data_IF_882794809211
#
_entry.id   IF_882794809211
#
_cell.length_a   1.000
_cell.length_b   1.000
_cell.length_c   1.000
_cell.angle_alpha   90.00
_cell.angle_beta   90.00
_cell.angle_gamma   90.00
#
_symmetry.space_group_name_H-M   'P 1'
#
loop_
_entity.id
_entity.type
_entity.pdbx_description
1 polymer ?
#
# COMPACT_ATOMS: atom_id res chain seq x y z
N UNK A 1 18.69 57.88 -27.84
CA UNK A 1 18.95 58.93 -27.02
C UNK A 1 19.47 57.70 -25.72
N UNK A 2 20.87 57.98 -25.49
CA UNK A 2 22.09 57.24 -24.82
C UNK A 2 21.69 57.14 -23.07
N UNK A 3 22.07 56.43 -22.24
CA UNK A 3 23.16 56.18 -20.91
C UNK A 3 22.96 55.45 -20.01
N UNK A 4 23.40 54.64 -19.19
CA UNK A 4 25.18 54.77 -19.23
C UNK A 4 25.85 53.31 -18.35
N UNK A 5 26.42 52.86 -19.05
CA UNK A 5 26.89 51.55 -18.38
C UNK A 5 27.39 51.63 -17.01
N UNK A 6 27.47 50.85 -15.71
CA UNK A 6 29.17 51.03 -15.30
C UNK A 6 29.18 49.67 -14.38
N UNK A 7 30.37 48.58 -14.38
CA UNK A 7 30.87 47.59 -13.67
C UNK A 7 31.09 47.78 -12.42
N UNK A 8 30.78 46.93 -11.63
CA UNK A 8 31.73 46.77 -10.62
C UNK A 8 33.00 47.17 -9.91
N UNK A 9 33.32 46.89 -8.79
CA UNK A 9 35.00 46.61 -7.81
C UNK A 9 34.59 45.84 -7.03
N UNK A 10 35.17 44.91 -6.93
CA UNK A 10 36.21 43.84 -5.63
C UNK A 10 36.42 44.23 -4.80
N UNK A 11 36.51 43.91 -3.09
CA UNK A 11 37.30 44.03 -2.30
C UNK A 11 37.48 43.42 -1.22
N UNK A 12 38.47 41.76 -0.94
CA UNK A 12 38.78 40.99 -0.09
C UNK A 12 39.18 42.31 1.16
N UNK A 13 38.78 41.53 2.59
CA UNK A 13 39.99 40.94 3.29
C UNK A 13 38.71 40.52 4.89
N UNK A 14 39.23 38.97 5.32
CA UNK A 14 40.84 38.32 6.01
C UNK A 14 39.96 38.74 7.44
N UNK A 15 39.68 37.44 8.25
CA UNK A 15 40.22 37.10 9.61
C UNK A 15 39.38 35.84 9.93
N UNK A 16 39.62 35.07 10.38
CA UNK A 16 40.99 34.31 11.29
C UNK A 16 40.06 33.60 12.45
N UNK A 17 40.93 32.17 12.75
CA UNK A 17 40.81 31.68 13.48
C UNK A 17 39.32 30.80 14.16
N UNK A 18 39.17 29.73 14.74
CA UNK A 18 40.54 28.73 15.26
C UNK A 18 39.82 26.92 15.48
N UNK A 19 40.33 26.26 14.66
CA UNK A 19 40.20 24.94 15.36
C UNK A 19 40.50 23.95 16.82
N UNK A 20 40.05 23.90 17.22
CA UNK A 20 40.89 23.55 18.39
C UNK A 20 40.06 21.87 18.67
N UNK A 21 41.40 21.27 18.21
CA UNK A 21 41.58 19.65 18.56
C UNK A 21 41.79 19.06 20.08
N UNK A 22 41.29 17.94 20.19
CA UNK A 22 41.73 16.73 21.32
C UNK A 22 41.69 17.23 22.79
N UNK A 23 41.69 15.87 23.64
CA UNK A 23 42.41 14.64 23.45
C UNK A 23 41.80 13.32 24.37
N UNK A 24 41.81 12.46 23.40
CA UNK A 24 41.42 10.98 24.24
C UNK A 24 42.08 10.70 25.68
N UNK A 25 41.94 9.95 26.44
CA UNK A 25 41.91 8.99 27.48
C UNK A 25 40.74 7.82 27.69
N UNK A 26 41.08 6.75 27.73
CA UNK A 26 41.24 5.59 28.19
C UNK A 26 41.35 4.84 29.74
N UNK A 27 40.35 3.37 29.22
CA UNK A 27 40.34 2.31 30.50
C UNK A 27 40.09 1.97 31.75
N UNK A 28 38.78 1.45 32.28
CA UNK A 28 38.55 -0.03 32.68
C UNK A 28 38.66 0.18 34.49
N UNK A 29 37.56 -1.13 35.01
CA UNK A 29 37.64 -2.48 34.99
C UNK A 29 35.78 -2.66 34.96
N UNK A 30 35.12 -3.46 34.02
CA UNK A 30 35.03 -5.12 35.00
C UNK A 30 34.43 -5.01 36.17
N UNK A 31 33.35 -5.82 35.85
CA UNK A 31 32.24 -6.80 36.79
C UNK A 31 31.74 -7.83 35.92
N UNK A 32 31.99 -9.11 35.87
CA UNK A 32 31.36 -10.44 35.56
C UNK A 32 30.33 -10.68 36.30
N UNK A 33 29.43 -11.13 35.38
CA UNK A 33 28.48 -12.20 36.28
C UNK A 33 27.69 -12.98 34.78
N UNK A 34 28.34 -14.47 34.98
CA UNK A 34 27.69 -15.46 34.13
C UNK A 34 26.55 -16.30 35.30
N UNK A 35 25.93 -16.85 34.46
CA UNK A 35 24.88 -17.25 33.52
C UNK A 35 23.69 -17.87 33.88
N UNK A 36 22.12 -17.41 33.31
CA UNK A 36 21.26 -17.87 33.97
C UNK A 36 20.56 -18.67 32.72
N UNK A 37 20.62 -19.97 32.65
CA UNK A 37 19.89 -21.22 31.41
C UNK A 37 18.38 -20.54 31.32
N UNK A 38 18.06 -19.91 30.02
CA UNK A 38 16.61 -20.32 29.93
C UNK A 38 17.06 -20.13 27.83
N UNK A 39 16.29 -21.26 27.99
CA UNK A 39 15.93 -22.03 26.61
C UNK A 39 15.24 -21.16 25.56
N UNK A 40 15.78 -19.89 24.80
CA UNK A 40 15.49 -19.48 23.81
C UNK A 40 15.68 -20.59 22.62
N UNK A 41 14.56 -20.96 21.99
CA UNK A 41 14.83 -21.23 20.47
C UNK A 41 15.05 -20.70 19.94
N UNK A 42 15.56 -21.07 18.54
CA UNK A 42 15.93 -19.97 17.33
C UNK A 42 14.55 -19.31 17.25
N UNK A 43 14.54 -18.08 17.08
CA UNK A 43 13.27 -17.64 16.16
C UNK A 43 14.03 -17.46 15.09
N UNK A 44 13.41 -17.77 13.54
CA UNK A 44 14.08 -17.81 12.57
C UNK A 44 13.39 -16.59 12.04
N UNK A 45 13.94 -15.35 12.24
CA UNK A 45 14.17 -14.22 11.77
C UNK A 45 14.70 -14.50 10.69
N UNK A 46 13.44 -14.79 9.26
CA UNK A 46 13.67 -14.45 7.94
C UNK A 46 15.02 -13.98 7.50
N UNK A 47 15.61 -14.90 6.52
CA UNK A 47 17.15 -14.85 5.67
C UNK A 47 17.70 -12.84 6.02
N UNK A 48 18.64 -13.24 7.07
CA UNK A 48 18.87 -11.69 7.08
C UNK A 48 19.75 -10.48 5.88
N UNK A 49 19.44 -9.61 5.66
CA UNK A 49 19.76 -8.92 4.91
C UNK A 49 20.90 -8.85 4.27
N UNK A 50 22.41 -9.27 4.87
CA UNK A 50 23.84 -9.72 4.28
C UNK A 50 23.71 -11.00 3.53
N UNK A 51 22.86 -11.58 3.38
CA UNK A 51 22.89 -12.69 2.51
C UNK A 51 22.41 -12.41 0.71
N UNK A 52 22.12 -11.86 1.00
CA UNK A 52 21.54 -11.15 -0.71
C UNK A 52 22.76 -10.47 -1.67
N UNK A 53 23.38 -11.41 -2.49
CA UNK A 53 24.19 -11.90 -3.25
C UNK A 53 24.52 -10.46 -3.66
N UNK A 54 25.83 -9.89 -4.06
CA UNK A 54 25.22 -8.84 -4.80
C UNK A 54 25.16 -8.67 -6.28
N UNK A 55 25.36 -10.11 -6.65
CA UNK A 55 24.80 -10.50 -8.37
C UNK A 55 23.14 -9.96 -8.60
N UNK A 56 22.38 -10.22 -7.61
CA UNK A 56 20.68 -10.12 -7.71
C UNK A 56 20.79 -8.45 -7.19
N UNK A 57 21.51 -7.82 -6.86
CA UNK A 57 21.62 -6.49 -6.66
C UNK A 57 21.96 -5.73 -8.28
N UNK A 58 23.26 -5.95 -9.02
CA UNK A 58 23.63 -6.12 -10.52
C UNK A 58 22.92 -6.35 -11.61
N UNK A 59 21.98 -7.91 -11.28
CA UNK A 59 20.79 -8.23 -12.47
C UNK A 59 19.85 -7.45 -11.99
N UNK A 60 19.33 -7.17 -11.06
CA UNK A 60 18.25 -6.28 -10.63
C UNK A 60 18.31 -4.80 -11.21
N UNK A 61 19.32 -4.09 -10.97
CA UNK A 61 20.08 -3.15 -11.78
C UNK A 61 20.42 -2.91 -13.09
N UNK A 62 19.96 -3.67 -13.74
CA UNK A 62 19.75 -4.19 -15.44
C UNK A 62 18.78 -4.19 -15.86
N UNK A 63 17.78 -5.06 -15.34
CA UNK A 63 16.81 -5.32 -15.78
C UNK A 63 15.37 -4.40 -15.21
N UNK A 64 15.89 -3.24 -14.25
CA UNK A 64 14.40 -2.36 -13.96
C UNK A 64 14.74 -1.15 -14.02
N UNK A 65 14.42 -0.84 -15.48
CA UNK A 65 14.52 0.37 -16.13
C UNK A 65 13.00 0.86 -15.51
N UNK A 66 12.74 2.07 -14.83
CA UNK A 66 11.02 2.49 -14.52
C UNK A 66 10.72 3.13 -15.81
N UNK A 67 9.74 2.82 -16.19
CA UNK A 67 9.25 2.68 -17.83
C UNK A 67 9.16 4.02 -18.53
N UNK A 68 9.28 5.44 -17.26
CA UNK A 68 8.79 6.28 -17.98
C UNK A 68 9.93 7.82 -17.83
N UNK A 69 10.97 7.39 -17.37
CA UNK A 69 11.97 8.57 -17.12
C UNK A 69 13.57 7.96 -17.15
N UNK A 70 13.86 6.85 -17.23
CA UNK A 70 15.15 6.47 -17.35
C UNK A 70 15.74 7.16 -15.92
N UNK A 71 15.56 6.95 -14.71
CA UNK A 71 16.05 7.89 -13.95
C UNK A 71 16.27 6.32 -12.89
N UNK A 72 17.67 6.19 -12.57
CA UNK A 72 17.69 5.21 -11.89
C UNK A 72 17.25 5.60 -10.22
N UNK A 73 16.85 4.35 -9.35
CA UNK A 73 16.86 4.59 -7.75
C UNK A 73 17.81 4.53 -7.42
N UNK A 74 18.06 5.49 -6.31
CA UNK A 74 19.48 5.86 -5.16
C UNK A 74 19.40 4.49 -4.62
N UNK A 75 20.85 4.00 -4.61
CA UNK A 75 21.06 2.36 -3.57
C UNK A 75 20.27 2.14 -2.75
N UNK A 76 19.97 3.30 -2.22
CA UNK A 76 19.15 2.93 -0.36
C UNK A 76 17.89 3.03 -0.88
N UNK A 77 17.12 3.33 -1.68
CA UNK A 77 15.61 3.33 -2.34
C UNK A 77 15.59 1.81 -2.59
N UNK A 78 16.40 1.57 -3.93
CA UNK A 78 16.27 0.01 -4.24
C UNK A 78 16.44 -1.21 -3.02
N UNK A 79 17.27 -0.69 -2.30
CA UNK A 79 17.18 -1.97 -0.85
C UNK A 79 16.35 -1.74 -0.48
N UNK A 80 15.58 -0.68 0.02
CA UNK A 80 14.16 -0.16 0.71
C UNK A 80 13.40 -1.21 -0.03
N UNK A 81 13.05 -0.96 -1.42
CA UNK A 81 12.54 -2.05 -2.43
C UNK A 81 12.94 -2.85 -1.89
N UNK A 82 13.42 -3.86 -2.58
CA UNK A 82 13.95 -5.42 -2.02
C UNK A 82 13.30 -5.69 -0.94
N UNK A 83 13.51 -5.29 0.19
CA UNK A 83 13.10 -5.79 1.64
C UNK A 83 11.63 -5.09 1.69
N UNK A 84 10.94 -4.28 1.24
CA UNK A 84 9.90 -4.21 1.36
C UNK A 84 9.00 -5.24 0.24
N UNK A 85 9.45 -5.75 -0.77
CA UNK A 85 9.33 -6.63 -1.73
C UNK A 85 9.02 -8.10 -1.36
N UNK A 86 10.12 -8.45 0.07
CA UNK A 86 9.94 -9.42 0.70
C UNK A 86 8.53 -9.59 1.67
N UNK A 87 7.76 -8.37 2.36
CA UNK A 87 6.66 -7.84 2.89
C UNK A 87 5.54 -8.01 2.50
N UNK A 88 5.29 -8.59 0.64
CA UNK A 88 4.08 -8.39 0.12
C UNK A 88 3.20 -9.69 1.09
N UNK A 89 3.91 -10.80 1.70
CA UNK A 89 3.05 -11.80 2.40
C UNK A 89 3.89 -11.42 3.69
N UNK A 90 2.95 -11.38 4.72
CA UNK A 90 3.19 -11.52 6.07
C UNK A 90 3.92 -12.86 6.85
N UNK A 91 5.19 -13.12 7.32
CA UNK A 91 5.23 -14.63 7.85
C UNK A 91 4.26 -15.29 8.51
N UNK A 92 3.42 -14.47 9.17
CA UNK A 92 1.91 -14.89 9.71
C UNK A 92 0.76 -14.79 9.43
N UNK A 93 0.18 -15.02 7.97
CA UNK A 93 -0.51 -14.30 7.27
C UNK A 93 -2.14 -14.17 7.96
N UNK A 94 -2.36 -15.93 8.15
CA UNK A 94 -3.08 -16.55 9.15
C UNK A 94 -3.63 -15.48 10.70
N UNK A 95 -2.30 -14.94 11.80
CA UNK A 95 -2.52 -14.58 12.54
C UNK A 95 -2.96 -12.68 12.06
N UNK A 96 -2.81 -12.44 11.25
CA UNK A 96 -3.32 -10.96 10.60
C UNK A 96 -4.38 -10.92 10.05
N UNK A 97 -5.02 -12.11 9.73
CA UNK A 97 -6.28 -12.08 9.18
C UNK A 97 -7.60 -13.02 10.11
N UNK A 98 -6.76 -13.65 11.35
CA UNK A 98 -7.73 -14.15 12.47
C UNK A 98 -9.05 -13.32 13.36
N UNK A 99 -8.29 -11.72 13.55
CA UNK A 99 -9.26 -10.73 14.09
C UNK A 99 -10.57 -10.15 12.56
N UNK A 100 -10.28 -10.71 11.35
CA UNK A 100 -11.37 -11.00 10.45
C UNK A 100 -12.53 -11.58 10.51
N UNK A 101 -12.22 -12.86 11.29
CA UNK A 101 -12.88 -13.62 11.68
C UNK A 101 -13.77 -13.41 12.70
N UNK A 102 -13.34 -12.84 14.02
CA UNK A 102 -14.00 -12.58 14.97
C UNK A 102 -14.71 -11.39 14.79
N UNK A 103 -14.89 -10.31 14.03
CA UNK A 103 -15.14 -9.16 13.45
C UNK A 103 -16.48 -9.24 12.93
N UNK A 104 -16.10 -9.80 11.50
CA UNK A 104 -17.04 -10.00 10.72
C UNK A 104 -18.61 -10.26 11.15
N UNK A 105 -18.71 -11.30 11.90
CA UNK A 105 -20.19 -11.96 12.03
C UNK A 105 -20.67 -10.59 13.34
N UNK A 106 -19.67 -9.96 14.15
CA UNK A 106 -20.49 -8.82 14.85
C UNK A 106 -21.23 -7.51 13.88
N UNK A 107 -20.20 -7.61 12.85
CA UNK A 107 -20.16 -6.43 12.24
C UNK A 107 -21.72 -6.40 10.80
N UNK A 108 -21.49 -7.71 10.90
CA UNK A 108 -22.69 -8.17 9.79
C UNK A 108 -24.31 -8.40 10.35
N UNK A 109 -24.26 -9.19 11.88
CA UNK A 109 -25.51 -8.28 13.03
C UNK A 109 -26.06 -7.55 13.06
N UNK A 110 -25.04 -6.50 13.06
CA UNK A 110 -25.83 -5.29 13.29
C UNK A 110 -25.49 -4.04 12.06
N UNK A 111 -26.19 -4.74 10.17
CA UNK A 111 -26.32 -4.75 9.71
C UNK A 111 -25.29 -3.72 9.00
N UNK A 112 -23.79 -3.81 9.14
CA UNK A 112 -22.80 -3.24 8.91
C UNK A 112 -21.94 -4.03 7.48
N UNK A 113 -21.32 -3.80 6.27
CA UNK A 113 -20.44 -4.29 5.71
C UNK A 113 -19.32 -5.53 6.37
N UNK A 114 -19.20 -6.55 6.06
CA UNK A 114 -17.90 -7.48 6.75
C UNK A 114 -16.79 -6.46 7.50
N UNK A 115 -16.26 -6.08 6.59
CA UNK A 115 -14.93 -5.13 7.49
C UNK A 115 -15.04 -3.59 8.32
N UNK A 116 -16.35 -3.94 8.87
CA UNK A 116 -17.40 -2.93 9.53
C UNK A 116 -17.05 -1.54 8.89
N UNK A 117 -17.11 -1.57 7.51
CA UNK A 117 -16.84 -0.49 6.63
C UNK A 117 -18.77 0.20 6.40
N UNK A 118 -18.76 1.33 6.14
CA UNK A 118 -20.11 1.85 5.39
C UNK A 118 -20.42 0.90 4.50
N UNK A 119 -21.95 0.88 4.47
CA UNK A 119 -22.48 0.15 3.45
C UNK A 119 -22.39 0.98 1.74
N UNK A 120 -22.80 2.12 2.17
CA UNK A 120 -22.42 2.83 0.98
C UNK A 120 -21.42 3.50 1.09
N UNK A 121 -20.82 3.06 -0.38
CA UNK A 121 -19.03 3.29 -0.67
C UNK A 121 -18.98 4.52 -1.68
N UNK A 122 -19.90 5.03 -2.59
CA UNK A 122 -19.57 5.96 -3.64
C UNK A 122 -20.65 7.18 -3.27
N UNK A 123 -19.99 8.08 -3.81
CA UNK A 123 -20.40 9.85 -3.60
C UNK A 123 -19.56 10.63 -2.55
N UNK A 124 -20.12 11.92 -2.35
CA UNK A 124 -19.07 13.03 -1.49
C UNK A 124 -19.11 12.33 -0.08
N UNK A 125 -20.22 11.99 0.51
CA UNK A 125 -20.51 12.18 1.99
C UNK A 125 -19.91 10.31 2.67
N UNK A 126 -20.19 9.49 1.09
CA UNK A 126 -19.01 8.01 1.45
C UNK A 126 -17.52 8.25 1.70
N UNK A 127 -17.32 8.83 0.46
CA UNK A 127 -15.47 9.34 0.59
C UNK A 127 -15.56 10.05 1.94
N UNK A 128 -16.18 11.45 2.34
CA UNK A 128 -16.00 11.85 3.42
C UNK A 128 -15.84 10.88 4.90
N UNK A 129 -16.56 9.99 5.15
CA UNK A 129 -17.25 8.87 5.60
C UNK A 129 -16.17 8.59 5.52
N UNK A 130 -15.32 7.88 4.94
CA UNK A 130 -14.13 6.71 5.04
C UNK A 130 -13.00 7.63 5.04
N UNK A 131 -12.73 8.49 5.08
CA UNK A 131 -11.70 9.67 5.08
C UNK A 131 -11.70 9.88 6.52
N UNK A 132 -12.83 10.08 6.98
CA UNK A 132 -12.57 10.56 8.97
C UNK A 132 -12.79 9.12 9.72
N UNK A 133 -13.00 8.10 9.23
CA UNK A 133 -12.62 6.36 9.55
C UNK A 133 -11.79 6.33 9.81
N UNK A 134 -10.51 6.81 8.53
CA UNK A 134 -9.28 6.74 8.34
C UNK A 134 -8.26 7.61 9.31
N UNK A 135 -8.96 8.68 9.31
CA UNK A 135 -8.67 9.61 10.47
C UNK A 135 -8.47 8.96 11.86
N UNK A 136 -9.43 8.93 12.08
CA UNK A 136 -10.08 8.69 13.79
C UNK A 136 -9.85 7.10 13.89
N UNK A 137 -8.79 6.27 13.27
CA UNK A 137 -8.60 4.62 13.13
C UNK A 137 -9.62 4.15 13.47
N UNK A 138 -10.74 4.09 13.46
CA UNK A 138 -12.23 3.99 13.34
C UNK A 138 -12.41 2.18 12.82
N UNK A 139 -11.22 1.78 12.19
CA UNK A 139 -11.28 0.50 10.63
C UNK A 139 -10.43 -0.17 12.26
N UNK A 140 -10.85 -1.21 12.59
CA UNK A 140 -9.86 -1.96 13.59
C UNK A 140 -8.90 -2.73 12.64
N UNK A 141 -9.34 -3.39 11.86
CA UNK A 141 -8.49 -4.42 11.44
C UNK A 141 -7.54 -3.96 10.17
N UNK A 142 -6.44 -4.67 9.92
CA UNK A 142 -5.70 -4.00 8.93
C UNK A 142 -6.27 -4.10 7.31
N UNK A 143 -6.79 -5.63 7.22
CA UNK A 143 -7.69 -5.90 6.07
C UNK A 143 -8.75 -4.61 5.35
N UNK A 144 -10.00 -3.99 6.59
CA UNK A 144 -10.62 -3.42 6.27
C UNK A 144 -9.63 -1.69 6.38
N UNK A 145 -8.81 -1.63 6.41
CA UNK A 145 -7.59 -0.55 6.44
C UNK A 145 -7.18 -0.35 5.42
N UNK A 146 -7.22 -1.00 4.54
CA UNK A 146 -6.72 -1.59 3.16
C UNK A 146 -7.33 -0.99 2.18
N UNK A 147 -8.94 -2.40 2.48
CA UNK A 147 -9.91 -2.37 1.67
C UNK A 147 -10.38 -0.65 1.60
N UNK A 148 -10.48 -0.24 2.44
CA UNK A 148 -11.10 1.38 2.90
C UNK A 148 -10.49 2.34 1.89
N UNK A 149 -8.96 2.41 1.66
CA UNK A 149 -8.32 2.92 0.99
C UNK A 149 -8.27 2.46 -0.40
N UNK A 150 -8.26 1.29 -0.71
CA UNK A 150 -8.53 0.96 -2.24
C UNK A 150 -10.03 1.57 -2.65
N UNK A 151 -11.04 1.41 -1.72
CA UNK A 151 -12.65 2.06 -2.25
C UNK A 151 -12.70 3.37 -2.54
N UNK A 152 -11.77 4.28 -1.42
CA UNK A 152 -12.20 5.61 -1.94
C UNK A 152 -11.25 5.53 -3.00
N UNK A 153 -10.30 5.11 -3.73
CA UNK A 153 -9.80 5.53 -4.61
C UNK A 153 -10.93 5.24 -5.91
N UNK A 154 -10.98 4.09 -6.04
CA UNK A 154 -13.17 3.60 -6.82
C UNK A 154 -13.66 5.08 -6.43
N UNK A 155 -14.12 5.19 -5.55
CA UNK A 155 -14.93 6.41 -5.07
C UNK A 155 -14.55 7.65 -5.84
N UNK A 156 -13.67 7.90 -5.93
CA UNK A 156 -12.75 9.07 -6.34
C UNK A 156 -12.90 9.16 -7.81
N UNK A 157 -12.41 8.29 -8.25
CA UNK A 157 -12.28 8.01 -9.73
C UNK A 157 -13.46 8.22 -10.70
N UNK A 158 -14.52 7.41 -9.96
CA UNK A 158 -15.63 7.68 -10.34
C UNK A 158 -15.93 9.04 -10.47
N UNK A 159 -16.13 9.17 -9.39
CA UNK A 159 -16.81 10.88 -8.92
C UNK A 159 -16.28 11.77 -10.06
N UNK A 160 -14.49 11.35 -10.40
CA UNK A 160 -14.04 12.41 -11.49
C UNK A 160 -14.45 12.01 -12.54
N UNK A 161 -14.69 11.12 -12.92
CA UNK A 161 -15.35 10.56 -14.34
C UNK A 161 -16.78 11.74 -14.58
N UNK A 162 -17.81 11.03 -13.27
CA UNK A 162 -19.29 12.14 -13.42
C UNK A 162 -19.38 12.91 -12.33
N UNK A 163 -18.65 13.95 -12.42
CA UNK A 163 -18.86 15.03 -11.05
C UNK A 163 -20.24 15.72 -10.76
N UNK A 164 -21.06 15.79 -12.19
CA UNK A 164 -22.27 16.28 -12.02
C UNK A 164 -23.17 15.20 -11.25
N UNK A 165 -22.65 14.08 -11.50
CA UNK A 165 -23.51 12.96 -10.58
C UNK A 165 -23.55 12.79 -9.14
N UNK A 166 -22.29 13.37 -8.50
CA UNK A 166 -22.34 13.36 -6.87
C UNK A 166 -22.04 14.76 -6.33
N UNK A 167 -21.34 15.58 -6.92
CA UNK A 167 -20.88 16.86 -6.00
C UNK A 167 -22.04 17.87 -6.26
N UNK A 168 -22.31 18.62 -4.93
CA UNK A 168 -23.81 19.44 -4.78
C UNK A 168 -23.66 20.32 -5.06
N UNK A 169 -22.06 20.97 -6.51
CA UNK A 169 -22.26 22.53 -6.69
C UNK A 169 -21.83 22.26 -8.53
N UNK A 170 -22.91 22.99 -9.56
CA UNK A 170 -21.28 22.68 -10.59
C UNK A 170 -20.22 23.66 -10.75
N UNK A 171 -19.77 22.78 -11.61
CA UNK A 171 -17.82 22.74 -11.83
C UNK A 171 -17.81 24.24 -12.47
N UNK A 172 -16.67 24.77 -12.22
CA UNK A 172 -16.50 26.18 -12.74
C UNK A 172 -15.87 25.51 -13.88
N UNK A 173 -15.97 26.25 -15.02
CA UNK A 173 -15.04 26.02 -16.51
C UNK A 173 -13.64 26.23 -16.42
N UNK A 174 -13.37 26.59 -15.67
CA UNK A 174 -11.53 26.94 -15.39
C UNK A 174 -11.25 25.80 -14.38
N UNK A 175 -12.25 25.17 -12.99
CA UNK A 175 -11.77 24.19 -12.26
C UNK A 175 -11.41 23.20 -12.41
N UNK A 176 -9.80 22.45 -12.30
CA UNK A 176 -9.58 21.10 -12.70
C UNK A 176 -10.77 20.10 -12.40
N UNK A 177 -11.33 19.37 -12.64
CA UNK A 177 -12.38 18.27 -12.27
C UNK A 177 -12.09 16.94 -11.03
N UNK A 178 -10.52 16.58 -10.55
CA UNK A 178 -9.76 16.20 -9.61
C UNK A 178 -9.71 17.35 -8.47
N UNK A 179 -9.18 18.61 -8.74
CA UNK A 179 -9.42 19.39 -7.85
C UNK A 179 -10.77 19.47 -6.82
N UNK A 180 -11.68 19.46 -7.88
CA UNK A 180 -12.85 19.88 -7.44
C UNK A 180 -13.79 19.13 -6.64
N UNK A 181 -13.55 17.33 -7.16
CA UNK A 181 -13.92 16.90 -6.46
C UNK A 181 -13.32 16.46 -4.84
N UNK A 182 -11.77 16.56 -5.06
CA UNK A 182 -11.21 16.97 -3.84
C UNK A 182 -11.99 18.06 -2.68
N UNK A 183 -12.25 18.92 -3.38
CA UNK A 183 -12.60 20.23 -2.80
C UNK A 183 -14.09 19.27 -1.95
N UNK A 184 -15.01 18.55 -2.82
CA UNK A 184 -16.21 18.43 -2.18
C UNK A 184 -16.19 17.49 -1.26
N UNK A 185 -15.15 16.36 -1.62
CA UNK A 185 -14.66 15.57 -0.54
C UNK A 185 -14.08 16.30 0.96
N UNK A 186 -13.31 17.74 0.64
CA UNK A 186 -12.72 18.24 1.98
C UNK A 186 -13.67 18.99 3.09
N UNK A 187 -15.00 19.63 1.73
CA UNK A 187 -15.82 20.10 2.64
C UNK A 187 -16.66 19.36 3.11
N UNK A 188 -17.51 17.84 2.54
CA UNK A 188 -17.55 17.00 3.56
C UNK A 188 -17.58 16.87 4.87
N UNK A 189 -16.06 16.47 4.94
CA UNK A 189 -15.20 16.45 6.13
C UNK A 189 -15.27 16.98 7.20
N UNK A 190 -16.02 18.41 7.38
CA UNK A 190 -15.73 19.11 8.10
C UNK A 190 -16.79 20.50 8.30
N UNK A 191 -16.58 21.43 9.31
CA UNK A 191 -18.33 22.09 9.44
C UNK A 191 -17.50 23.54 9.09
N UNK A 192 -17.57 23.70 7.58
CA UNK A 192 -16.87 25.08 6.87
C UNK A 192 -16.21 25.19 6.08
N UNK A 193 -14.96 25.84 6.53
CA UNK A 193 -14.10 25.55 5.28
C UNK A 193 -12.89 24.71 5.28
N UNK A 194 -12.32 24.25 4.48
CA UNK A 194 -11.68 22.75 4.77
C UNK A 194 -10.04 23.46 5.15
N UNK A 195 -9.33 23.11 5.88
CA UNK A 195 -7.87 23.93 5.81
C UNK A 195 -6.89 23.08 4.95
N UNK A 196 -5.54 23.62 4.78
CA UNK A 196 -4.59 23.09 3.67
C UNK A 196 -4.13 21.35 4.38
N UNK A 197 -4.51 21.49 5.61
CA UNK A 197 -3.69 20.43 6.46
C UNK A 197 -5.59 18.82 6.21
N UNK A 198 -6.16 19.57 5.80
CA UNK A 198 -7.33 18.60 5.87
C UNK A 198 -7.32 17.95 4.17
N UNK A 199 -7.43 18.55 3.61
CA UNK A 199 -6.85 18.61 2.17
C UNK A 199 -6.13 17.37 1.97
N UNK A 200 -4.33 18.36 2.67
CA UNK A 200 -3.66 17.21 2.44
C UNK A 200 -3.40 15.83 2.87
N UNK A 201 -4.30 15.43 4.01
CA UNK A 201 -5.13 14.09 4.89
C UNK A 201 -5.54 13.25 3.51
N UNK A 202 -6.75 13.67 3.31
CA UNK A 202 -7.51 12.92 1.85
C UNK A 202 -6.80 12.81 0.97
N UNK A 203 -5.87 14.17 0.58
CA UNK A 203 -4.59 13.68 -0.94
C UNK A 203 -3.50 12.40 -0.52
N UNK A 204 -3.54 12.30 0.95
CA UNK A 204 -2.06 11.02 1.33
C UNK A 204 -3.41 9.55 1.40
N UNK A 205 -4.51 9.93 1.50
CA UNK A 205 -4.93 8.82 1.90
C UNK A 205 -5.38 8.01 0.18
N UNK A 206 -5.61 8.82 -0.79
CA UNK A 206 -6.03 8.58 -2.29
C UNK A 206 -4.97 8.12 -2.57
N UNK A 207 -3.12 8.84 -2.11
CA UNK A 207 -2.10 8.17 -2.68
C UNK A 207 -1.28 7.23 -2.07
N UNK A 208 -2.32 7.08 -0.85
CA UNK A 208 -1.92 5.39 -0.20
C UNK A 208 -2.59 4.56 -1.07
N UNK A 209 -4.43 4.50 -1.36
CA UNK A 209 -4.90 4.11 -1.76
C UNK A 209 -4.38 3.42 -3.54
N UNK A 210 -3.86 4.09 -4.05
CA UNK A 210 -3.40 4.63 -5.26
C UNK A 210 -2.32 3.08 -5.38
N UNK A 211 -1.23 3.39 -4.64
CA UNK A 211 -0.03 2.43 -4.21
C UNK A 211 -0.42 0.75 -4.19
N UNK A 212 -1.70 0.72 -3.15
CA UNK A 212 -2.28 -0.60 -3.13
C UNK A 212 -2.73 -1.38 -4.08
N UNK A 213 -3.38 -0.06 -4.86
CA UNK A 213 -4.09 -0.56 -6.28
C UNK A 213 -2.84 -0.82 -7.45
N UNK A 214 -1.67 -0.12 -7.55
CA UNK A 214 -0.67 -0.30 -8.09
C UNK A 214 -0.22 -1.75 -7.92
N UNK A 215 0.40 -2.27 -6.50
CA UNK A 215 0.50 -3.56 -6.33
C UNK A 215 0.15 -4.54 -6.49
N UNK A 216 -1.49 -4.66 -5.71
CA UNK A 216 -2.71 -5.55 -6.04
C UNK A 216 -2.71 -5.88 -7.58
N UNK A 217 -2.53 -4.70 -8.54
CA UNK A 217 -3.15 -5.20 -9.87
C UNK A 217 -1.99 -5.57 -10.43
N UNK A 218 -0.62 -5.92 -10.09
CA UNK A 218 0.71 -6.41 -10.96
C UNK A 218 0.76 -7.80 -10.22
N UNK A 219 0.72 -7.79 -8.99
CA UNK A 219 0.78 -9.00 -7.74
C UNK A 219 0.20 -9.66 -7.44
N UNK A 220 -1.20 -8.88 -8.01
CA UNK A 220 -2.41 -9.85 -7.26
C UNK A 220 -3.67 -9.37 -5.82
N UNK A 221 -4.89 -9.46 -6.14
CA UNK A 221 -5.52 -8.05 -5.20
C UNK A 221 -5.05 -9.22 -3.27
N UNK A 222 -5.31 -10.71 -3.85
CA UNK A 222 -4.90 -11.27 -2.60
C UNK A 222 -3.76 -10.60 -1.47
N UNK A 223 -2.76 -9.66 -1.92
CA UNK A 223 -2.26 -8.56 -1.02
C UNK A 223 -2.44 -7.77 -0.28
N UNK A 224 -3.75 -7.34 -0.50
CA UNK A 224 -4.75 -6.73 0.65
C UNK A 224 -4.62 -7.55 1.49
N UNK A 225 -5.15 -8.72 1.45
CA UNK A 225 -5.03 -9.54 3.24
C UNK A 225 -3.53 -9.84 3.44
N UNK A 226 -2.62 -10.02 3.03
CA UNK A 226 -1.71 -10.98 3.34
C UNK A 226 -0.53 -9.61 3.52
N UNK A 227 -0.41 -8.58 3.35
CA UNK A 227 0.23 -7.17 3.46
C UNK A 227 1.14 -7.31 4.73
N UNK A 228 2.31 -7.46 5.36
CA UNK A 228 2.76 -7.29 6.22
C UNK A 228 2.49 -5.63 6.80
N UNK A 229 2.47 -5.29 7.70
CA UNK A 229 2.69 -4.12 8.55
C UNK A 229 3.63 -3.57 8.04
N UNK A 230 5.07 -3.74 8.20
CA UNK A 230 5.85 -2.76 7.80
C UNK A 230 6.09 -2.62 6.42
N UNK A 231 5.37 -3.29 5.54
CA UNK A 231 4.82 -2.60 4.26
C UNK A 231 3.98 -1.43 4.15
N UNK A 232 2.84 -1.84 5.27
CA UNK A 232 1.44 -1.13 4.84
C UNK A 232 2.16 0.47 5.45
N UNK A 233 3.25 0.29 6.58
CA UNK A 233 3.88 1.85 7.57
C UNK A 233 4.36 2.25 6.61
N UNK A 234 5.33 2.02 5.60
CA UNK A 234 6.10 2.45 4.45
C UNK A 234 4.68 3.13 3.54
N UNK A 235 4.12 2.47 2.87
CA UNK A 235 2.52 3.32 2.39
C UNK A 235 2.13 4.34 3.03
N UNK A 236 1.67 4.09 4.65
CA UNK A 236 0.87 5.18 5.20
C UNK A 236 2.11 6.40 5.60
N UNK A 237 3.06 6.22 6.08
CA UNK A 237 4.02 7.01 6.18
C UNK A 237 4.59 7.89 5.05
N UNK A 238 4.04 7.29 3.91
CA UNK A 238 4.54 7.81 2.62
C UNK A 238 6.37 7.80 2.33
N UNK A 239 7.12 7.17 3.41
CA UNK A 239 8.66 6.48 2.52
C UNK A 239 8.68 5.74 1.35
N UNK A 240 8.13 5.86 0.65
CA UNK A 240 8.38 4.69 -0.68
C UNK A 240 7.80 6.19 -1.47
N UNK A 241 8.65 5.93 -3.01
CA UNK A 241 8.16 6.88 -3.84
C UNK A 241 7.39 5.80 -4.80
N UNK A 242 6.82 6.85 -5.28
CA UNK A 242 6.03 6.10 -6.64
C UNK A 242 6.70 5.28 -7.99
N UNK A 243 8.03 5.69 -8.31
CA UNK A 243 8.78 4.42 -8.98
C UNK A 243 9.14 3.43 -7.90
N UNK A 244 9.48 3.73 -6.68
CA UNK A 244 9.86 2.96 -5.50
C UNK A 244 8.70 1.39 -5.42
N UNK A 245 7.11 1.60 -5.47
CA UNK A 245 6.43 1.11 -5.66
C UNK A 245 6.33 0.42 -6.68
N UNK A 246 6.41 1.16 -8.39
CA UNK A 246 6.08 0.02 -9.23
C UNK A 246 7.23 -0.51 -9.55
N UNK A 247 8.30 -0.11 -8.58
CA UNK A 247 9.58 -1.07 -8.87
C UNK A 247 9.81 -2.02 -8.33
N UNK A 248 8.90 -1.81 -6.77
CA UNK A 248 8.26 -2.95 -6.06
C UNK A 248 7.20 -4.23 -6.53
N UNK A 249 6.76 -3.36 -7.22
CA UNK A 249 5.47 -4.13 -7.65
C UNK A 249 6.00 -5.32 -9.06
N UNK A 250 6.49 -4.56 -9.87
CA UNK A 250 7.35 -5.06 -11.36
C UNK A 250 8.31 -6.28 -10.61
N UNK A 251 9.08 -5.89 -9.46
CA UNK A 251 10.31 -6.81 -8.88
C UNK A 251 9.53 -8.02 -8.46
N UNK A 252 8.47 -7.99 -7.51
CA UNK A 252 7.89 -8.73 -7.01
C UNK A 252 7.24 -9.90 -8.35
N UNK A 253 6.50 -9.28 -9.52
CA UNK A 253 6.19 -10.07 -10.48
C UNK A 253 7.07 -10.94 -11.13
N UNK A 254 8.38 -10.38 -11.84
CA UNK A 254 9.60 -11.51 -12.32
C UNK A 254 10.21 -12.00 -11.57
N UNK A 255 10.61 -11.80 -9.82
CA UNK A 255 11.09 -12.25 -9.66
C UNK A 255 10.53 -13.65 -8.34
N UNK A 256 9.23 -13.52 -8.75
CA UNK A 256 8.81 -14.39 -7.47
C UNK A 256 7.05 -14.90 -8.12
N UNK A 257 7.37 -15.44 -9.19
CA UNK A 257 6.35 -15.84 -9.33
C UNK A 257 5.25 -16.58 -9.02
N UNK A 258 5.96 -17.50 -7.56
CA UNK A 258 5.03 -18.66 -7.35
C UNK A 258 4.18 -17.47 -5.69
N UNK A 259 4.47 -16.85 -5.40
CA UNK A 259 4.41 -15.95 -4.53
C UNK A 259 2.75 -14.77 -5.55
N UNK A 260 3.12 -14.70 -6.63
CA UNK A 260 2.19 -13.79 -7.56
C UNK A 260 0.55 -14.90 -7.79
N UNK A 261 1.49 -15.95 -8.04
CA UNK A 261 0.14 -17.05 -8.08
C UNK A 261 -0.83 -17.24 -6.76
N UNK A 262 0.39 -17.40 -5.78
CA UNK A 262 -0.74 -17.53 -4.72
C UNK A 262 -1.69 -15.92 -4.31
N UNK A 263 -1.09 -15.26 -4.99
CA UNK A 263 -1.83 -13.59 -4.35
C UNK A 263 -2.95 -13.66 -5.32
N UNK A 264 -2.69 -13.94 -6.81
CA UNK A 264 -4.20 -14.21 -7.42
C UNK A 264 -4.85 -15.30 -7.13
N UNK A 265 -5.01 -16.56 -6.33
CA UNK A 265 -5.91 -17.32 -5.91
C UNK A 265 -6.80 -16.60 -5.05
N UNK A 266 -6.47 -15.77 -4.34
CA UNK A 266 -6.97 -15.31 -3.36
C UNK A 266 -7.73 -14.08 -3.85
N UNK A 267 -8.03 -13.81 -4.92
CA UNK A 267 -8.86 -12.61 -5.91
C UNK A 267 -9.99 -12.20 -5.61
N UNK A 268 -10.31 -13.75 -6.01
CA UNK A 268 -12.29 -13.51 -5.43
C UNK A 268 -12.71 -13.44 -4.01
N UNK A 269 -11.73 -14.05 -3.05
CA UNK A 269 -11.86 -13.64 -1.83
C UNK A 269 -12.07 -12.17 -1.49
N UNK A 270 -10.78 -11.46 -2.37
CA UNK A 270 -11.11 -10.24 -1.70
C UNK A 270 -12.02 -9.68 -2.65
N UNK A 271 -12.49 -9.45 -4.02
CA UNK A 271 -13.63 -8.86 -4.26
C UNK A 271 -14.71 -8.95 -3.96
N UNK A 272 -15.03 -10.25 -3.34
CA UNK A 272 -16.08 -10.68 -1.97
C UNK A 272 -16.26 -9.97 -1.14
N UNK A 273 -14.88 -9.70 -0.43
CA UNK A 273 -14.72 -9.07 0.89
C UNK A 273 -14.92 -7.34 0.83
N UNK A 274 -14.69 -7.05 -0.71
CA UNK A 274 -14.69 -5.58 -0.49
C UNK A 274 -16.21 -5.42 -0.93
N UNK A 275 -17.05 -6.32 -1.82
CA UNK A 275 -18.56 -6.11 -1.62
C UNK A 275 -18.98 -6.65 0.44
N UNK A 276 -18.62 -6.88 0.51
CA UNK A 276 -18.93 -6.71 1.92
C UNK A 276 -19.48 -8.38 2.49
N UNK A 277 -18.98 -8.82 1.96
CA UNK A 277 -19.14 -10.55 1.99
C UNK A 277 -18.25 -11.14 2.38
N UNK A 278 -17.80 -12.37 3.19
CA UNK A 278 -16.62 -13.47 3.67
C UNK A 278 -17.01 -14.45 2.98
N UNK A 279 -16.44 -14.93 1.75
CA UNK A 279 -16.38 -16.20 1.34
C UNK A 279 -15.79 -17.29 2.06
N UNK A 280 -16.49 -18.50 1.66
CA UNK A 280 -16.34 -19.91 2.53
C UNK A 280 -14.93 -20.33 2.11
N UNK A 281 -13.94 -19.63 0.96
CA UNK A 281 -13.06 -19.80 0.60
C UNK A 281 -11.61 -19.31 1.46
N UNK A 282 -12.11 -17.91 1.84
CA UNK A 282 -11.23 -17.08 2.94
C UNK A 282 -11.63 -17.45 4.16
N UNK A 283 -12.23 -17.92 4.64
CA UNK A 283 -12.55 -18.97 6.11
C UNK A 283 -11.93 -20.34 5.94
N UNK A 284 -12.20 -20.71 4.85
CA UNK A 284 -11.19 -22.53 4.85
C UNK A 284 -9.49 -22.02 5.05
N UNK A 285 -9.33 -20.93 4.23
CA UNK A 285 -7.70 -20.29 3.93
C UNK A 285 -7.27 -19.75 5.55
N UNK A 286 -8.06 -19.07 5.80
CA UNK A 286 -7.46 -19.05 7.34
C UNK A 286 -7.43 -20.11 8.27
N UNK A 287 -8.54 -21.06 8.72
CA UNK A 287 -8.74 -22.17 9.67
C UNK A 287 -7.53 -23.31 9.28
N UNK A 288 -7.64 -23.42 8.39
CA UNK A 288 -6.55 -24.64 7.64
C UNK A 288 -5.01 -24.27 7.65
N UNK A 289 -4.83 -24.95 8.89
CA UNK A 289 -2.75 -24.65 8.80
C UNK A 289 -2.43 -25.51 7.66
N UNK A 290 -2.65 -25.98 7.35
CA UNK A 290 -2.58 -27.20 6.15
C UNK A 290 -2.50 -26.68 4.87
N UNK A 291 -3.46 -25.31 4.88
CA UNK A 291 -4.04 -24.88 3.38
C UNK A 291 -3.01 -23.88 2.85
N UNK A 292 -3.66 -23.18 1.79
CA UNK A 292 -2.62 -22.38 0.74
C UNK A 292 -2.06 -21.16 1.84
N UNK A 293 -2.72 -20.58 3.31
CA UNK A 293 -1.84 -19.56 4.12
C UNK A 293 -0.91 -20.32 4.89
N UNK A 294 -1.18 -21.78 4.99
CA UNK A 294 0.10 -22.43 6.11
C UNK A 294 1.37 -22.32 6.15
N UNK A 295 1.91 -22.76 6.82
CA UNK A 295 3.54 -22.36 6.86
C UNK A 295 4.30 -23.15 6.15
N UNK A 296 3.78 -24.10 5.72
CA UNK A 296 4.50 -25.85 4.84
C UNK A 296 4.26 -25.02 3.84
N UNK A 297 2.89 -24.52 3.14
CA UNK A 297 2.73 -24.12 2.16
C UNK A 297 3.57 -22.55 1.37
N UNK A 298 3.51 -21.86 2.54
CA UNK A 298 4.57 -20.32 2.43
C UNK A 298 5.80 -20.62 2.35
N UNK A 299 6.64 -22.03 2.53
CA UNK A 299 8.15 -21.97 2.84
C UNK A 299 8.46 -22.89 1.73
N UNK A 300 7.58 -23.96 0.86
CA UNK A 300 7.41 -24.50 -0.18
C UNK A 300 7.48 -23.11 -1.66
N UNK A 301 6.50 -22.21 -1.28
CA UNK A 301 6.46 -21.47 -2.55
C UNK A 301 7.77 -20.02 -2.16
N UNK A 302 8.05 -20.24 -0.99
CA UNK A 302 9.34 -19.17 -0.94
C UNK A 302 10.67 -20.19 -1.51
N UNK A 303 10.63 -21.44 -1.43
CA UNK A 303 11.72 -22.11 -2.07
C UNK A 303 11.41 -22.35 -3.97
N UNK A 304 10.44 -22.40 -4.29
CA UNK A 304 10.35 -21.63 -5.78
C UNK A 304 10.58 -20.63 -6.26
N UNK A 305 10.07 -19.80 -5.50
CA UNK A 305 10.47 -18.04 -5.55
C UNK A 305 12.45 -18.11 -5.73
N UNK A 306 12.66 -18.65 -4.71
CA UNK A 306 14.03 -18.86 -4.65
C UNK A 306 14.86 -19.38 -5.77
N UNK A 307 14.55 -20.80 -6.15
CA UNK A 307 15.36 -21.82 -6.85
C UNK A 307 14.74 -20.55 -8.43
N UNK A 308 13.63 -19.95 -8.77
CA UNK A 308 13.61 -19.14 -10.00
C UNK A 308 14.27 -18.15 -10.04
N UNK A 309 14.93 -17.45 -9.10
CA UNK A 309 15.39 -15.86 -8.45
C UNK A 309 17.10 -16.46 -9.21
N UNK A 310 17.61 -18.12 -8.56
CA UNK A 310 18.93 -17.93 -9.01
C UNK A 310 18.87 -18.48 -10.75
N UNK A 311 17.84 -19.33 -11.51
CA UNK A 311 17.98 -19.66 -12.35
C UNK A 311 17.76 -18.21 -13.40
N UNK A 312 17.25 -17.27 -12.91
CA UNK A 312 16.99 -15.82 -13.62
C UNK A 312 18.32 -15.75 -14.29
N UNK A 313 18.44 -15.90 -15.86
CA UNK A 313 19.24 -14.62 -16.91
C UNK A 313 18.91 -13.60 -16.92
N UNK A 314 20.09 -13.07 -17.53
CA UNK A 314 19.92 -11.21 -18.00
C UNK A 314 19.03 -11.65 -19.24
N UNK A 315 17.87 -12.13 -19.73
CA UNK A 315 17.28 -12.20 -20.93
C UNK A 315 16.43 -10.77 -20.37
N UNK A 316 15.77 -10.46 -21.50
CA UNK A 316 15.04 -9.54 -22.19
C UNK A 316 13.88 -9.52 -21.80
N UNK A 317 12.83 -8.71 -20.67
CA UNK A 317 11.92 -9.08 -19.66
C UNK A 317 11.21 -8.24 -20.76
N UNK A 318 9.78 -8.75 -21.23
CA UNK A 318 9.01 -7.83 -21.80
C UNK A 318 7.63 -6.59 -21.12
N UNK A 319 8.25 -5.71 -21.50
CA UNK A 319 7.71 -4.51 -20.35
C UNK A 319 6.20 -4.84 -19.95
N UNK A 320 6.04 -4.65 -18.50
CA UNK A 320 4.32 -4.29 -17.98
C UNK A 320 3.91 -3.58 -18.51
N UNK A 321 2.49 -3.42 -19.50
CA UNK A 321 1.96 -2.09 -19.58
C UNK A 321 1.09 -1.93 -17.81
N UNK A 322 1.43 -0.93 -17.17
CA UNK A 322 1.34 -0.58 -15.60
C UNK A 322 -0.22 -0.28 -15.58
N UNK A 323 -0.45 0.73 -16.85
CA UNK A 323 -1.43 1.77 -16.64
C UNK A 323 -2.79 0.39 -16.72
N UNK A 324 -2.50 -0.20 -18.44
CA UNK A 324 -3.13 -1.10 -18.78
C UNK A 324 -3.84 -2.04 -18.12
N UNK A 325 -3.18 -2.64 -16.69
CA UNK A 325 -3.14 -3.31 -15.99
C UNK A 325 -3.64 -2.85 -14.77
N UNK A 326 -3.89 -1.71 -14.39
CA UNK A 326 -3.99 -1.39 -13.50
C UNK A 326 -5.95 -0.84 -13.64
N UNK A 327 -5.98 -0.78 -14.81
CA UNK A 327 -7.21 0.12 -15.17
C UNK A 327 -8.21 -1.21 -15.44
N UNK A 328 -7.67 -2.34 -16.19
CA UNK A 328 -8.57 -3.54 -16.53
C UNK A 328 -8.89 -4.11 -15.16
N UNK A 329 -7.93 -4.35 -13.66
CA UNK A 329 -8.51 -5.07 -12.36
C UNK A 329 -9.38 -3.93 -11.83
N UNK A 330 -9.21 -2.89 -11.87
CA UNK A 330 -9.79 -1.47 -10.91
C UNK A 330 -11.40 -1.67 -11.74
N UNK A 331 -11.50 -1.50 -13.46
CA UNK A 331 -13.27 -1.63 -13.89
C UNK A 331 -13.64 -3.09 -13.53
N UNK A 332 -13.01 -4.30 -13.77
CA UNK A 332 -13.28 -5.40 -13.34
C UNK A 332 -14.16 -5.36 -11.90
N UNK A 333 -13.19 -4.71 -10.68
CA UNK A 333 -13.95 -4.18 -9.38
C UNK A 333 -15.54 -3.76 -9.04
N UNK A 334 -14.85 -2.37 -9.77
CA UNK A 334 -15.93 -1.34 -10.25
C UNK A 334 -16.93 -2.02 -10.38
N UNK A 335 -17.28 -2.37 -11.67
CA UNK A 335 -18.33 -2.72 -12.31
C UNK A 335 -19.08 -3.56 -11.17
N UNK A 336 -18.52 -4.62 -10.46
CA UNK A 336 -19.48 -5.77 -9.13
C UNK A 336 -19.36 -4.92 -8.31
N UNK A 337 -18.96 -3.83 -7.64
CA UNK A 337 -19.64 -3.24 -6.80
C UNK A 337 -20.76 -2.21 -7.58
N UNK A 338 -20.58 -1.34 -8.86
CA UNK A 338 -22.04 -0.68 -9.14
C UNK A 338 -22.64 -1.89 -9.24
N UNK A 339 -23.25 -2.83 -9.91
CA UNK A 339 -24.05 -4.11 -9.62
C UNK A 339 -24.61 -4.33 -8.27
N UNK A 340 -24.15 -4.35 -7.85
CA UNK A 340 -24.55 -4.73 -5.95
C UNK A 340 -24.88 -3.50 -5.20
N UNK A 341 -24.73 -2.25 -5.88
CA UNK A 341 -25.19 -1.13 -5.25
C UNK A 341 -26.46 -0.91 -5.70
N UNK A 342 -26.60 -1.23 -7.19
CA UNK A 342 -27.81 -0.73 -7.74
C UNK A 342 -28.68 -1.93 -7.49
N UNK A 343 -28.67 -3.19 -6.86
CA UNK A 343 -29.32 -4.18 -6.16
C UNK A 343 -30.08 -3.51 -5.00
N UNK A 344 -29.22 -2.79 -4.22
CA UNK A 344 -29.66 -2.78 -3.00
C UNK A 344 -30.49 -1.35 -2.84
N UNK A 345 -30.46 -0.73 -3.48
CA UNK A 345 -31.31 0.22 -4.28
C UNK A 345 -32.72 -0.08 -4.79
N UNK A 346 -32.36 -1.13 -5.41
CA UNK A 346 -33.84 -1.75 -6.27
C UNK A 346 -34.40 -3.04 -5.41
N UNK A 347 -33.74 -3.47 -3.92
CA UNK A 347 -34.11 -4.20 -3.14
C UNK A 347 -33.48 -4.37 -1.87
N UNK A 348 -34.02 -3.32 -1.15
CA UNK A 348 -33.76 -3.10 0.36
C UNK A 348 -33.87 -4.46 0.79
N UNK A 349 -32.42 -4.79 1.67
CA UNK A 349 -33.04 -5.83 2.45
C UNK A 349 -34.24 -5.69 3.59
N UNK A 350 -35.03 -6.85 3.39
CA UNK A 350 -36.02 -7.11 4.34
C UNK A 350 -35.62 -6.57 5.51
N UNK A 351 -35.78 -5.52 6.19
CA UNK A 351 -36.17 -4.92 7.52
C UNK A 351 -36.68 -6.56 8.48
N UNK A 352 -35.89 -7.57 8.76
CA UNK A 352 -36.66 -8.71 9.78
C UNK A 352 -36.72 -7.91 11.08
N UNK A 353 -37.79 -7.38 11.61
CA UNK A 353 -38.33 -7.11 12.82
C UNK A 353 -38.73 -8.61 13.15
N UNK A 354 -37.98 -8.88 13.95
CA UNK A 354 -38.11 -9.60 15.10
C UNK A 354 -37.00 -10.18 15.61
#
# INVERSE_FOLDING_TARGET
MRKAWTTVPDKRRRRGGTRIRTPKSLATPSVAQTPGEGSEGPINHGTPLHLIPDRIVGLSRKAFMAPENGQWLRRADFEQVLRLSARLIDPAPRTVLEPLLDSWHANVSQGLHALGLPLEWIGVEAAATYAIMLKNNMVPDAVGQRAARMLLVLNYEEMCQFPECYCPRPRRAAEQKKAYVMNCIAHACVLGDPSKSERDLIHNYLRQGRWLWVIASIVGLGFALTCSEELMSAIKNVSITNNGINTLATHAFYARPAMVALLHSLESAVAHLMLGKISRSLCEAIQDDSGILGQSALLRMNEVDQVHQNMQHAGHQDPIDLDAVIQNVKNRILANLLETQLALKHDPPLRTII
#
